data_IF_170389481320
#
_entry.id   IF_170389481320
#
_cell.length_a   1.000
_cell.length_b   1.000
_cell.length_c   1.000
_cell.angle_alpha   90.00
_cell.angle_beta   90.00
_cell.angle_gamma   90.00
#
_symmetry.space_group_name_H-M   'P 1'
#
loop_
_entity.id
_entity.type
_entity.pdbx_description
1 polymer ?
#
# COMPACT_ATOMS: atom_id res chain seq x y z
N UNK A 1 -35.19 52.28 15.22
CA UNK A 1 -33.60 52.60 14.53
C UNK A 1 -32.54 51.86 14.26
N UNK A 2 -32.57 50.92 15.25
CA UNK A 2 -31.17 49.91 15.60
C UNK A 2 -31.00 49.59 14.25
N UNK A 3 -31.68 48.53 13.17
CA UNK A 3 -31.14 48.00 11.76
C UNK A 3 -30.70 48.63 10.46
N UNK A 4 -30.44 50.02 10.89
CA UNK A 4 -30.02 50.95 9.80
C UNK A 4 -28.87 51.18 10.12
N UNK A 5 -28.62 51.37 11.08
CA UNK A 5 -26.91 51.63 11.49
C UNK A 5 -26.26 50.71 11.28
N UNK A 6 -26.45 49.47 11.12
CA UNK A 6 -25.49 48.41 10.92
C UNK A 6 -25.50 48.03 9.47
N UNK A 7 -26.39 48.69 8.79
CA UNK A 7 -25.91 48.20 6.77
C UNK A 7 -24.61 49.62 6.35
N UNK A 8 -25.05 50.75 6.85
CA UNK A 8 -23.79 51.17 6.37
C UNK A 8 -22.96 52.07 6.73
N UNK A 9 -22.18 51.80 7.49
CA UNK A 9 -21.03 52.67 8.04
C UNK A 9 -19.40 52.03 7.91
N UNK A 10 -19.58 50.89 7.99
CA UNK A 10 -18.21 50.04 7.76
C UNK A 10 -18.00 48.30 7.72
N UNK A 11 -19.08 47.65 7.86
CA UNK A 11 -19.51 46.21 8.24
C UNK A 11 -19.72 45.44 6.55
N UNK A 12 -20.09 45.98 5.80
CA UNK A 12 -19.79 45.18 4.70
C UNK A 12 -18.39 44.73 3.84
N UNK A 13 -17.09 45.26 4.53
CA UNK A 13 -15.81 44.57 3.95
C UNK A 13 -15.30 43.72 4.91
N UNK A 14 -16.17 43.44 6.42
CA UNK A 14 -16.06 42.61 7.34
C UNK A 14 -16.39 40.91 6.72
N UNK A 15 -17.22 41.13 5.76
CA UNK A 15 -17.37 39.53 5.18
C UNK A 15 -16.68 38.99 4.42
N UNK A 16 -16.15 40.15 3.58
CA UNK A 16 -15.35 39.16 2.66
C UNK A 16 -13.28 39.02 3.21
N UNK A 17 -13.55 39.54 4.33
CA UNK A 17 -11.86 40.14 5.39
C UNK A 17 -12.47 38.20 5.79
N UNK A 18 -13.63 37.80 6.63
CA UNK A 18 -14.00 36.88 7.10
C UNK A 18 -13.88 35.11 6.22
N UNK A 19 -14.33 36.12 5.00
CA UNK A 19 -14.23 34.65 3.58
C UNK A 19 -12.99 34.57 3.94
N UNK A 20 -11.96 35.21 3.59
CA UNK A 20 -10.29 34.81 3.30
C UNK A 20 -9.94 34.41 4.48
N UNK A 21 -9.92 34.60 5.59
CA UNK A 21 -9.91 34.01 7.16
C UNK A 21 -10.49 32.65 7.34
N UNK A 22 -11.26 32.48 6.31
CA UNK A 22 -12.07 30.86 6.82
C UNK A 22 -11.47 30.31 6.08
N UNK A 23 -11.49 30.70 4.54
CA UNK A 23 -10.14 30.09 3.60
C UNK A 23 -9.46 29.48 3.81
N UNK A 24 -8.41 30.56 4.51
CA UNK A 24 -6.93 29.99 4.86
C UNK A 24 -7.15 28.87 5.88
N UNK A 25 -8.12 28.95 6.60
CA UNK A 25 -8.35 28.09 7.70
C UNK A 25 -8.62 26.48 7.09
N UNK A 26 -9.30 26.82 6.28
CA UNK A 26 -9.96 25.13 5.89
C UNK A 26 -8.72 24.82 4.83
N UNK A 27 -8.02 25.77 4.32
CA UNK A 27 -6.81 25.20 3.66
C UNK A 27 -5.95 24.68 4.50
N UNK A 28 -5.37 25.32 5.47
CA UNK A 28 -4.67 24.87 6.34
C UNK A 28 -4.99 23.43 6.94
N UNK A 29 -6.52 22.75 7.08
CA UNK A 29 -6.60 21.94 7.43
C UNK A 29 -6.61 20.92 6.88
N UNK A 30 -7.23 21.19 5.43
CA UNK A 30 -7.70 20.45 3.86
C UNK A 30 -5.68 19.88 3.64
N UNK A 31 -4.79 20.81 3.71
CA UNK A 31 -3.32 20.60 3.21
C UNK A 31 -3.06 19.05 4.32
N UNK A 32 -3.37 19.41 5.53
CA UNK A 32 -2.87 18.43 6.54
C UNK A 32 -3.76 16.83 6.51
N UNK A 33 -4.70 16.87 5.67
CA UNK A 33 -5.66 16.01 5.32
C UNK A 33 -5.40 15.26 4.04
N UNK A 34 -4.59 15.94 3.35
CA UNK A 34 -4.01 15.61 1.80
C UNK A 34 -2.59 15.01 2.24
N UNK A 35 -2.05 15.78 2.62
CA UNK A 35 -0.57 15.07 3.35
C UNK A 35 -0.58 13.23 4.05
N UNK A 36 -1.70 13.95 4.95
CA UNK A 36 -1.62 12.64 5.69
C UNK A 36 -2.15 11.15 4.60
N UNK A 37 -3.30 11.43 3.80
CA UNK A 37 -3.61 10.62 2.21
C UNK A 37 -2.69 10.20 1.73
N UNK A 38 -2.01 11.15 0.96
CA UNK A 38 -0.73 11.15 0.02
C UNK A 38 0.35 10.25 0.56
N UNK A 39 1.05 10.84 2.18
CA UNK A 39 1.58 9.53 2.56
C UNK A 39 1.31 8.49 2.57
N UNK A 40 0.10 7.79 2.88
CA UNK A 40 -0.22 6.27 2.48
C UNK A 40 -0.20 6.04 1.12
N UNK A 41 -0.56 6.96 -0.02
CA UNK A 41 -0.47 6.28 -1.54
C UNK A 41 1.13 6.23 -1.48
N UNK A 42 2.09 7.32 -0.69
CA UNK A 42 3.28 7.57 -1.39
C UNK A 42 4.10 6.19 -1.09
N UNK A 43 4.07 6.05 0.53
CA UNK A 43 4.20 4.83 1.46
C UNK A 43 4.01 3.15 0.72
N UNK A 44 3.26 3.71 -0.41
CA UNK A 44 3.23 2.77 -1.97
C UNK A 44 4.86 2.33 -2.30
N UNK A 45 6.18 2.76 -1.95
CA UNK A 45 7.24 2.46 -2.12
C UNK A 45 7.06 0.74 -1.73
N UNK A 46 7.26 0.02 -2.99
CA UNK A 46 7.29 -1.21 -2.73
C UNK A 46 8.20 -1.57 -1.89
N UNK A 47 8.56 -1.98 -0.83
CA UNK A 47 9.64 -2.56 0.22
C UNK A 47 10.63 -3.96 -0.36
N UNK A 48 11.26 -3.09 -1.72
CA UNK A 48 12.08 -4.28 -2.43
C UNK A 48 13.03 -4.76 -1.84
N UNK A 49 13.52 -4.16 -0.51
CA UNK A 49 14.26 -5.08 0.52
C UNK A 49 13.57 -5.91 0.87
N UNK A 50 12.43 -5.95 1.07
CA UNK A 50 11.56 -7.42 1.83
C UNK A 50 11.66 -7.97 0.75
N UNK A 51 11.19 -8.43 -0.12
CA UNK A 51 10.98 -8.43 -1.89
C UNK A 51 12.10 -9.58 -1.87
N UNK A 52 13.39 -8.80 -1.97
CA UNK A 52 14.68 -9.12 -2.10
C UNK A 52 15.25 -10.58 -0.80
N UNK A 53 15.00 -10.00 0.58
CA UNK A 53 14.84 -10.79 1.48
C UNK A 53 13.54 -12.32 1.43
N UNK A 54 12.59 -11.94 0.90
CA UNK A 54 12.11 -13.13 0.79
C UNK A 54 12.39 -14.33 -0.18
N UNK A 55 12.71 -13.25 -1.13
CA UNK A 55 13.72 -13.84 -2.49
C UNK A 55 14.72 -14.96 -2.13
N UNK A 56 15.42 -14.59 -1.28
CA UNK A 56 16.54 -15.13 -0.94
C UNK A 56 16.21 -16.13 -0.30
N UNK A 57 15.16 -16.09 0.64
CA UNK A 57 14.85 -17.25 1.83
C UNK A 57 14.13 -18.28 1.04
N UNK A 58 13.18 -18.05 0.19
CA UNK A 58 12.56 -18.77 -0.68
C UNK A 58 13.15 -19.59 -1.44
N UNK A 59 14.16 -18.91 -2.59
CA UNK A 59 14.98 -19.44 -3.82
C UNK A 59 16.40 -20.68 -3.25
N UNK A 60 16.88 -20.70 -1.82
CA UNK A 60 17.71 -21.26 -1.21
C UNK A 60 17.33 -22.59 -1.22
N UNK A 61 16.13 -23.21 -1.50
CA UNK A 61 15.61 -24.51 -1.49
C UNK A 61 15.63 -25.20 -2.57
N UNK A 62 16.14 -24.33 -4.18
CA UNK A 62 16.10 -25.00 -5.44
C UNK A 62 14.56 -24.60 -5.72
N UNK A 63 13.61 -23.69 -4.95
CA UNK A 63 12.13 -23.18 -5.40
C UNK A 63 12.95 -22.38 -6.00
N UNK A 64 11.72 -21.57 -7.09
CA UNK A 64 11.86 -20.24 -8.00
C UNK A 64 10.86 -19.56 -7.88
N UNK A 65 10.59 -18.17 -6.97
CA UNK A 65 9.79 -17.29 -7.08
C UNK A 65 9.20 -16.76 -8.75
N UNK A 66 8.00 -17.36 -9.40
CA UNK A 66 7.46 -16.87 -10.36
C UNK A 66 6.75 -15.72 -10.19
N UNK A 67 6.25 -15.36 -9.46
CA UNK A 67 5.92 -13.88 -9.16
C UNK A 67 5.61 -13.65 -6.98
N UNK A 68 5.89 -12.52 -7.20
CA UNK A 68 6.00 -11.48 -5.78
C UNK A 68 5.25 -10.44 -5.49
N UNK A 69 4.22 -10.55 -4.45
CA UNK A 69 3.86 -9.40 -5.10
C UNK A 69 3.20 -8.72 -3.51
N UNK A 70 3.88 -7.51 -2.97
CA UNK A 70 3.91 -7.15 -1.64
C UNK A 70 2.71 -5.90 -1.52
N UNK A 71 2.19 -5.90 -0.61
CA UNK A 71 1.65 -4.81 -0.58
C UNK A 71 1.24 -4.30 0.55
N UNK A 72 0.94 -2.86 1.28
CA UNK A 72 0.43 -2.24 2.69
C UNK A 72 -0.99 -2.69 2.75
N UNK A 73 -1.47 -3.25 3.61
CA UNK A 73 -2.66 -3.44 4.22
C UNK A 73 -3.24 -2.14 5.02
N UNK A 74 -2.35 -1.62 6.02
CA UNK A 74 -2.38 -0.80 7.24
C UNK A 74 -0.98 -0.15 7.83
N UNK A 75 -0.91 1.02 8.87
CA UNK A 75 -0.16 0.91 9.33
C UNK A 75 1.03 -0.12 9.63
N UNK A 76 1.70 -1.14 9.35
CA UNK A 76 2.88 -1.57 9.95
C UNK A 76 2.47 -2.73 9.81
N UNK A 77 1.46 -3.33 8.57
CA UNK A 77 0.49 -4.05 7.98
C UNK A 77 0.62 -4.28 6.63
N UNK A 78 1.66 -5.38 6.22
CA UNK A 78 2.06 -5.89 4.98
C UNK A 78 1.29 -7.32 4.70
N UNK A 79 0.82 -7.73 3.56
CA UNK A 79 0.27 -8.29 2.82
C UNK A 79 1.02 -9.05 1.64
N UNK A 80 1.26 -10.37 1.30
CA UNK A 80 2.16 -10.61 0.44
C UNK A 80 1.59 -11.75 -0.17
N UNK A 81 1.26 -11.85 -1.68
CA UNK A 81 1.05 -13.05 -2.58
C UNK A 81 2.54 -13.78 -3.16
N UNK A 82 2.84 -14.70 -3.13
CA UNK A 82 4.22 -15.40 -3.46
C UNK A 82 3.39 -16.84 -4.45
N UNK A 83 3.98 -16.65 -5.48
CA UNK A 83 3.94 -18.03 -6.32
C UNK A 83 5.09 -18.38 -6.53
N UNK A 84 5.06 -19.57 -6.08
CA UNK A 84 6.96 -20.80 -6.27
C UNK A 84 6.38 -21.71 -7.43
N UNK A 85 7.46 -21.90 -7.94
CA UNK A 85 7.45 -22.94 -8.93
C UNK A 85 9.00 -23.66 -7.94
N UNK A 86 8.27 -24.93 -7.83
CA UNK A 86 9.09 -26.29 -6.86
C UNK A 86 9.02 -27.10 -7.84
N UNK A 87 10.07 -27.90 -7.61
CA UNK A 87 10.36 -29.38 -8.64
C UNK A 87 9.96 -30.79 -7.27
N UNK A 88 10.20 -29.82 -6.36
CA UNK A 88 9.74 -31.25 -5.11
C UNK A 88 8.92 -30.31 -4.04
N UNK A 89 7.69 -29.69 -4.36
CA UNK A 89 6.53 -29.02 -3.14
C UNK A 89 6.66 -29.51 -1.98
N UNK A 90 7.34 -28.45 -1.18
CA UNK A 90 7.20 -28.88 -0.13
C UNK A 90 5.43 -28.28 0.98
N UNK A 91 5.18 -28.88 2.29
CA UNK A 91 4.23 -28.88 2.61
C UNK A 91 4.03 -27.18 2.93
N UNK A 92 2.90 -26.54 2.34
CA UNK A 92 2.57 -24.86 2.63
C UNK A 92 2.85 -24.43 4.37
N UNK A 93 2.59 -25.47 4.92
CA UNK A 93 3.06 -24.99 6.35
C UNK A 93 4.62 -24.51 6.57
N UNK A 94 5.56 -25.22 6.22
CA UNK A 94 6.83 -24.78 5.59
C UNK A 94 7.30 -23.86 5.41
N UNK A 95 6.84 -23.56 4.38
CA UNK A 95 6.75 -22.12 3.30
C UNK A 95 6.48 -20.99 4.73
N UNK A 96 4.70 -20.98 5.19
CA UNK A 96 4.59 -19.89 5.76
C UNK A 96 5.62 -19.84 7.15
N UNK A 97 6.08 -21.05 7.82
CA UNK A 97 7.04 -20.69 8.71
C UNK A 97 8.65 -20.56 8.40
N UNK A 98 9.05 -20.83 6.96
CA UNK A 98 10.04 -19.86 6.74
C UNK A 98 9.39 -18.45 6.45
N UNK A 99 8.63 -17.56 6.03
CA UNK A 99 8.26 -16.45 6.12
C UNK A 99 7.76 -15.75 7.53
N UNK A 100 7.48 -16.83 8.64
CA UNK A 100 6.67 -15.75 9.31
C UNK A 100 7.54 -15.15 10.85
N UNK A 101 9.33 -15.57 10.24
CA UNK A 101 10.05 -14.46 11.77
C UNK A 101 10.46 -12.86 10.76
N UNK A 102 9.43 -12.97 9.28
CA UNK A 102 9.82 -11.62 8.12
C UNK A 102 8.49 -10.94 9.46
N UNK A 103 9.29 -9.58 10.02
CA UNK A 103 8.31 -8.35 10.36
C UNK A 103 7.46 -8.08 9.61
N UNK A 104 6.01 -7.24 10.16
CA UNK A 104 4.88 -6.72 9.43
C UNK A 104 4.35 -7.44 8.96
N UNK A 105 4.69 -8.78 8.49
CA UNK A 105 3.80 -9.80 7.38
C UNK A 105 2.09 -10.60 8.04
N UNK A 106 1.41 -9.72 7.72
CA UNK A 106 -0.56 -10.02 8.12
C UNK A 106 -0.80 -11.12 7.62
N UNK A 107 -1.07 -11.28 6.43
CA UNK A 107 -1.50 -11.96 5.47
C UNK A 107 -0.19 -12.27 4.58
N UNK A 108 -0.36 -14.07 4.26
CA UNK A 108 0.42 -14.73 3.68
C UNK A 108 0.10 -15.73 2.88
N UNK A 109 -0.26 -15.54 1.61
CA UNK A 109 -1.13 -16.17 0.46
C UNK A 109 0.41 -17.09 -0.19
N UNK A 110 0.71 -18.33 0.08
CA UNK A 110 1.64 -19.41 -0.81
C UNK A 110 0.87 -20.14 -2.01
N UNK A 111 1.72 -19.42 -3.50
CA UNK A 111 0.65 -20.95 -4.13
C UNK A 111 1.57 -21.57 -5.15
N UNK A 112 1.24 -23.05 -4.71
CA UNK A 112 2.84 -23.79 -5.44
C UNK A 112 2.83 -24.24 -6.94
N UNK A 113 2.71 -23.76 -8.06
CA UNK A 113 3.10 -24.31 -9.16
C UNK A 113 3.67 -25.11 -9.84
N UNK A 114 3.34 -26.07 -10.10
CA UNK A 114 4.14 -27.69 -10.35
C UNK A 114 5.55 -27.21 -11.80
N UNK A 115 6.70 -27.54 -12.00
CA UNK A 115 6.92 -27.23 -13.37
C UNK A 115 6.52 -28.05 -14.22
N UNK A 116 5.76 -27.37 -15.15
CA UNK A 116 4.79 -28.14 -16.14
C UNK A 116 6.03 -28.04 -17.32
N UNK A 117 6.42 -29.20 -17.82
CA UNK A 117 7.12 -29.49 -19.54
C UNK A 117 6.39 -28.27 -20.41
N UNK A 118 7.05 -27.61 -20.82
CA UNK A 118 6.52 -27.04 -21.95
C UNK A 118 5.75 -27.85 -23.27
N UNK A 119 4.13 -27.16 -22.91
CA UNK A 119 3.24 -27.89 -24.42
C UNK A 119 4.22 -28.11 -25.35
N UNK A 120 4.10 -29.21 -26.08
CA UNK A 120 4.56 -29.64 -27.14
C UNK A 120 3.93 -29.51 -27.90
N UNK A 121 2.98 -28.33 -28.58
CA UNK A 121 2.42 -27.66 -30.21
C UNK A 121 2.68 -28.70 -30.82
N UNK A 122 1.84 -29.77 -31.40
CA UNK A 122 2.10 -30.43 -32.67
C UNK A 122 2.06 -30.04 -33.81
N UNK A 123 2.83 -29.68 -34.69
CA UNK A 123 3.17 -29.18 -35.90
C UNK A 123 2.09 -29.77 -36.80
N UNK A 124 0.77 -28.90 -37.86
CA UNK A 124 -0.27 -29.54 -38.38
C UNK A 124 0.84 -29.41 -39.92
#
# INVERSE_FOLDING_TARGET
CGLLAARFLGWVWMDPVMGIVGALVIANWSIGLIRSTVGILVDMTPDDQLAGRIRSELEKSGDKIIDLHLWRVGPGHLSAIISLASAHPRPLTEYKSQLAHIAHLSHVTVELQPVSPPLIVPPT
#
